data_IF_772962068235
#
_entry.id   IF_772962068235
#
_cell.length_a   1.000
_cell.length_b   1.000
_cell.length_c   1.000
_cell.angle_alpha   90.00
_cell.angle_beta   90.00
_cell.angle_gamma   90.00
#
_symmetry.space_group_name_H-M   'P 1'
#
loop_
_entity.id
_entity.type
_entity.pdbx_description
1 polymer ?
#
# COMPACT_ATOMS: atom_id res chain seq x y z
N UNK A 1 56.93 -10.33 12.79
CA UNK A 1 57.81 -9.65 13.59
C UNK A 1 57.87 -8.32 13.52
N UNK A 2 57.78 -6.95 14.05
CA UNK A 2 57.55 -6.68 15.72
C UNK A 2 56.84 -4.89 15.62
N UNK A 3 56.59 -4.52 15.79
CA UNK A 3 55.55 -3.43 16.67
C UNK A 3 56.71 -2.15 16.44
N UNK A 4 56.32 -0.94 16.27
CA UNK A 4 55.06 -0.29 17.13
C UNK A 4 54.43 1.26 17.08
N UNK A 5 53.28 1.00 18.03
CA UNK A 5 52.47 2.83 18.37
C UNK A 5 52.78 3.93 18.10
N UNK A 6 51.65 4.51 17.97
CA UNK A 6 51.75 6.06 18.26
C UNK A 6 51.72 7.44 18.97
N UNK A 7 51.49 8.21 18.96
CA UNK A 7 51.96 9.66 19.89
C UNK A 7 50.68 10.44 19.13
N UNK A 8 49.54 10.95 19.50
CA UNK A 8 48.99 12.11 21.00
C UNK A 8 49.60 13.40 20.79
N UNK A 9 48.59 14.22 20.30
CA UNK A 9 48.56 15.24 21.55
C UNK A 9 47.54 16.13 21.13
N UNK A 10 46.53 16.28 22.27
CA UNK A 10 45.25 17.45 22.50
C UNK A 10 46.07 18.39 23.11
N UNK A 11 45.33 19.81 22.94
CA UNK A 11 45.15 20.04 24.08
C UNK A 11 43.84 21.27 24.18
N UNK A 12 42.85 20.94 25.49
CA UNK A 12 41.86 21.71 26.25
C UNK A 12 42.42 23.47 26.63
N UNK A 13 41.62 24.32 26.26
CA UNK A 13 41.31 25.06 27.37
C UNK A 13 40.36 26.22 27.21
N UNK A 14 39.15 26.61 27.76
CA UNK A 14 38.38 27.26 28.37
C UNK A 14 39.35 28.07 29.39
N UNK A 15 38.75 29.80 28.98
CA UNK A 15 37.90 30.20 30.54
C UNK A 15 36.75 30.90 30.24
N UNK A 16 35.45 30.95 30.55
CA UNK A 16 34.85 31.30 31.92
C UNK A 16 34.89 32.80 31.86
N UNK A 17 33.80 33.16 31.94
CA UNK A 17 32.96 34.40 33.08
C UNK A 17 32.68 35.56 32.99
N UNK A 18 31.67 36.53 33.30
CA UNK A 18 31.19 37.53 33.49
C UNK A 18 30.31 38.48 32.45
N UNK A 19 29.58 39.14 32.18
CA UNK A 19 28.90 39.79 33.36
C UNK A 19 27.27 40.18 32.99
N UNK A 20 26.22 40.12 33.58
CA UNK A 20 25.34 40.99 34.25
C UNK A 20 23.89 41.28 33.61
N UNK A 21 22.69 40.94 34.39
CA UNK A 21 21.47 42.02 34.38
C UNK A 21 20.53 41.85 33.22
N UNK A 22 19.05 41.76 34.09
CA UNK A 22 18.54 41.55 35.13
C UNK A 22 17.18 41.44 34.48
N UNK A 23 16.15 40.59 35.58
CA UNK A 23 14.63 41.00 35.91
C UNK A 23 14.15 39.77 35.54
N UNK A 24 13.44 38.56 36.59
CA UNK A 24 12.50 38.19 36.31
C UNK A 24 11.20 38.35 36.00
N UNK A 25 9.95 37.37 35.72
CA UNK A 25 9.08 37.31 36.03
C UNK A 25 8.37 35.73 35.64
N UNK A 26 7.57 34.99 36.76
CA UNK A 26 7.00 33.93 36.66
C UNK A 26 5.55 33.93 36.01
N UNK A 27 5.43 32.60 35.36
CA UNK A 27 4.00 32.60 34.54
C UNK A 27 2.65 32.67 35.70
N UNK A 28 1.63 32.79 34.55
CA UNK A 28 0.64 31.25 34.60
C UNK A 28 -0.26 31.11 33.60
N UNK A 29 -0.15 30.04 33.19
CA UNK A 29 -0.56 29.34 31.84
C UNK A 29 -1.63 30.24 31.36
N UNK A 30 -2.31 29.69 30.15
CA UNK A 30 -3.44 29.78 29.68
C UNK A 30 -3.52 29.31 28.42
N UNK A 31 -4.60 27.92 28.48
CA UNK A 31 -4.74 26.53 27.43
C UNK A 31 -5.00 27.40 26.33
N UNK A 32 -4.57 27.26 24.70
CA UNK A 32 -4.87 27.42 23.48
C UNK A 32 -3.91 26.51 22.91
N UNK A 33 -4.05 25.23 22.74
CA UNK A 33 -3.88 24.40 21.72
C UNK A 33 -4.59 23.23 22.03
N UNK A 34 -5.89 23.01 21.65
CA UNK A 34 -6.80 21.83 21.67
C UNK A 34 -6.39 21.45 20.27
N UNK A 35 -5.51 20.64 20.03
CA UNK A 35 -4.98 19.20 19.68
C UNK A 35 -6.15 18.75 18.10
N UNK A 36 -5.65 19.79 16.91
CA UNK A 36 -5.60 19.50 15.33
C UNK A 36 -4.30 18.87 15.47
N UNK A 37 -4.01 17.88 16.73
CA UNK A 37 -2.64 16.76 16.33
C UNK A 37 -3.89 15.27 15.94
N UNK A 38 -4.41 15.31 14.61
CA UNK A 38 -4.31 13.58 14.06
C UNK A 38 -2.82 13.06 14.25
N UNK A 39 -2.74 12.90 15.05
CA UNK A 39 -1.70 11.29 15.13
C UNK A 39 -1.42 10.68 14.09
N UNK A 40 -0.12 11.36 13.08
CA UNK A 40 0.61 10.57 12.34
C UNK A 40 0.89 8.79 12.48
N UNK A 41 -0.10 8.01 13.09
CA UNK A 41 0.29 7.29 13.82
C UNK A 41 -0.95 6.00 13.64
N UNK A 42 -2.16 6.06 12.03
CA UNK A 42 -1.47 4.55 11.58
C UNK A 42 -2.50 4.94 10.13
N UNK A 43 -1.90 4.57 9.09
CA UNK A 43 -2.61 4.39 7.82
C UNK A 43 -2.89 3.72 7.22
N UNK A 44 -3.23 2.81 8.26
CA UNK A 44 -3.74 1.22 8.22
C UNK A 44 -4.50 1.13 6.96
N UNK A 45 -3.87 0.06 6.15
CA UNK A 45 -3.77 -0.63 5.00
C UNK A 45 -5.43 -0.83 4.58
N UNK A 46 -6.29 -0.74 3.66
CA UNK A 46 -8.21 -0.86 3.74
C UNK A 46 -7.73 -2.75 3.16
N UNK A 47 -6.63 -3.02 2.72
CA UNK A 47 -6.98 -3.93 2.00
C UNK A 47 -5.43 -4.74 1.52
N UNK A 48 -5.50 -5.90 1.48
CA UNK A 48 -3.64 -6.75 0.75
C UNK A 48 -3.73 -6.71 -0.17
N UNK A 49 -3.27 -6.84 -1.72
CA UNK A 49 -3.23 -7.55 -2.58
C UNK A 49 -2.34 -8.67 -2.82
N UNK A 50 -2.09 -9.10 -3.69
CA UNK A 50 -1.49 -10.30 -3.67
C UNK A 50 -1.68 -11.04 -5.08
N UNK A 51 -0.38 -11.22 -5.74
CA UNK A 51 -1.04 -11.91 -7.15
C UNK A 51 -0.28 -13.63 -7.30
N UNK A 52 -1.25 -14.29 -7.79
CA UNK A 52 -0.28 -16.06 -8.30
C UNK A 52 -0.53 -16.05 -10.05
N UNK A 53 0.65 -17.07 -10.13
CA UNK A 53 0.58 -17.71 -11.85
C UNK A 53 0.17 -19.04 -11.03
N UNK A 54 -0.84 -19.56 -12.20
CA UNK A 54 -1.91 -20.89 -11.54
C UNK A 54 -1.25 -21.07 -10.11
N UNK A 55 -0.33 -21.50 -9.41
CA UNK A 55 -0.32 -22.17 -7.85
C UNK A 55 0.76 -21.48 -7.12
N UNK A 56 1.68 -20.72 -7.32
CA UNK A 56 2.81 -19.91 -7.33
C UNK A 56 2.40 -19.07 -7.15
N UNK A 57 2.71 -18.49 -5.86
CA UNK A 57 2.65 -16.63 -5.28
C UNK A 57 3.92 -16.46 -6.20
N UNK A 58 3.83 -15.01 -6.72
CA UNK A 58 4.77 -14.00 -7.71
C UNK A 58 4.29 -12.77 -7.20
N UNK A 59 5.73 -12.59 -6.81
CA UNK A 59 6.03 -10.91 -5.80
C UNK A 59 5.89 -11.07 -4.55
N UNK A 60 5.56 -10.43 -3.74
CA UNK A 60 5.44 -9.05 -2.74
C UNK A 60 3.74 -9.18 -2.32
N UNK A 61 3.38 -9.26 -1.13
CA UNK A 61 2.64 -8.47 -1.10
C UNK A 61 1.79 -6.75 -1.47
N UNK A 62 1.21 -6.40 -1.57
CA UNK A 62 1.25 -4.82 -1.95
C UNK A 62 -0.26 -4.39 -1.07
N UNK A 63 -0.06 -3.56 0.05
CA UNK A 63 -0.62 -3.11 0.78
C UNK A 63 -1.33 -1.68 0.54
N UNK A 64 -2.47 -1.50 0.54
CA UNK A 64 -3.10 -0.03 0.07
C UNK A 64 -3.80 0.13 1.05
N UNK A 65 -3.48 2.04 0.74
CA UNK A 65 -3.81 3.12 2.14
C UNK A 65 -4.75 3.85 1.30
N UNK A 66 -4.89 4.24 -0.10
CA UNK A 66 -5.63 5.33 -1.00
C UNK A 66 -6.42 4.14 -1.04
N UNK A 67 -7.92 4.85 -1.41
CA UNK A 67 -8.86 4.35 -1.14
C UNK A 67 -9.48 3.51 -2.44
N UNK A 68 -8.45 4.30 -3.72
CA UNK A 68 -8.39 3.36 -4.92
C UNK A 68 -7.37 2.82 -5.45
N UNK A 69 -7.21 1.54 -5.98
CA UNK A 69 -5.72 0.85 -6.39
C UNK A 69 -6.38 0.41 -7.92
N UNK A 70 -4.99 1.00 -8.73
CA UNK A 70 -5.30 0.38 -9.87
C UNK A 70 -4.20 -1.10 -9.87
N UNK A 71 -4.85 -2.16 -10.80
CA UNK A 71 -4.22 -3.60 -11.12
C UNK A 71 -3.66 -3.59 -12.63
N UNK A 72 -2.56 -3.81 -12.89
CA UNK A 72 -2.24 -3.61 -14.47
C UNK A 72 -1.35 -4.46 -14.97
N UNK A 73 -1.19 -4.75 -16.25
CA UNK A 73 0.30 -5.15 -16.46
C UNK A 73 1.39 -4.38 -17.01
N UNK A 74 0.82 -3.58 -18.06
CA UNK A 74 1.79 -2.38 -18.34
C UNK A 74 0.42 -1.23 -18.86
N UNK A 75 1.31 0.03 -18.19
CA UNK A 75 0.95 1.23 -18.09
C UNK A 75 1.34 2.25 -17.77
N UNK A 76 2.01 3.00 -18.81
CA UNK A 76 3.04 3.89 -18.86
C UNK A 76 3.12 4.82 -17.89
N UNK A 77 1.66 5.49 -17.99
CA UNK A 77 1.31 6.72 -16.60
C UNK A 77 0.80 5.68 -15.37
N UNK A 78 0.57 4.80 -15.36
CA UNK A 78 -0.37 3.92 -13.91
C UNK A 78 0.51 4.22 -12.76
N UNK A 79 -0.56 4.40 -11.94
CA UNK A 79 -0.17 4.74 -10.60
C UNK A 79 -0.96 3.40 -9.64
N UNK A 80 0.12 2.65 -9.34
CA UNK A 80 -0.63 1.44 -8.64
C UNK A 80 0.09 0.07 -8.53
N UNK A 81 -0.91 -0.90 -8.83
CA UNK A 81 0.30 -2.14 -8.75
C UNK A 81 0.64 -2.97 -10.35
N UNK A 82 1.88 -2.60 -10.71
CA UNK A 82 1.77 -3.36 -11.91
C UNK A 82 2.96 -4.60 -11.80
N UNK A 83 2.11 -5.45 -12.76
CA UNK A 83 2.23 -6.84 -12.57
C UNK A 83 3.35 -7.22 -13.51
N UNK A 84 3.56 -6.27 -14.28
CA UNK A 84 4.94 -6.71 -15.21
C UNK A 84 6.50 -6.30 -14.65
N UNK A 85 6.35 -5.29 -13.68
CA UNK A 85 7.48 -5.43 -12.78
C UNK A 85 7.57 -6.36 -11.84
N UNK A 86 6.65 -7.69 -11.83
CA UNK A 86 6.86 -8.89 -10.90
C UNK A 86 7.61 -9.72 -11.41
N UNK A 87 8.72 -9.86 -10.50
CA UNK A 87 9.88 -11.42 -11.10
C UNK A 87 8.86 -12.63 -11.32
N UNK A 88 8.43 -12.93 -12.27
CA UNK A 88 7.90 -13.99 -12.33
C UNK A 88 9.32 -15.37 -13.15
N UNK A 89 9.18 -16.52 -12.17
CA UNK A 89 10.07 -17.52 -12.46
C UNK A 89 9.05 -18.90 -13.49
N UNK A 90 8.13 -18.35 -13.67
CA UNK A 90 6.88 -18.95 -14.25
C UNK A 90 7.34 -18.92 -15.97
N UNK A 91 7.51 -19.90 -16.51
CA UNK A 91 8.14 -19.92 -18.01
C UNK A 91 6.76 -20.32 -19.21
N UNK A 92 6.05 -20.84 -18.31
CA UNK A 92 4.59 -21.25 -19.30
C UNK A 92 4.31 -20.44 -20.07
N UNK A 93 4.13 -21.02 -21.11
CA UNK A 93 3.32 -20.13 -22.37
C UNK A 93 2.16 -19.85 -22.34
N UNK A 94 1.53 -20.61 -21.25
CA UNK A 94 0.16 -19.49 -21.07
C UNK A 94 -0.18 -18.70 -20.38
N UNK A 95 1.18 -18.59 -19.27
CA UNK A 95 0.72 -17.71 -17.97
C UNK A 95 1.60 -16.47 -18.63
N UNK A 96 2.44 -16.65 -19.60
CA UNK A 96 2.64 -15.46 -20.50
C UNK A 96 1.77 -14.68 -21.84
N UNK A 97 0.91 -15.80 -21.84
CA UNK A 97 -0.16 -15.55 -23.26
C UNK A 97 -1.33 -14.75 -22.29
N UNK A 98 -1.55 -15.11 -21.04
CA UNK A 98 -2.66 -14.42 -20.48
C UNK A 98 -1.98 -13.08 -19.67
N UNK A 99 -0.89 -13.06 -19.10
CA UNK A 99 -0.32 -11.96 -18.52
C UNK A 99 -0.31 -10.81 -19.91
N UNK A 100 0.36 -10.76 -21.05
CA UNK A 100 -0.06 -9.91 -22.14
C UNK A 100 -1.67 -9.91 -22.05
N UNK A 101 -2.28 -9.96 -21.89
CA UNK A 101 -3.86 -9.99 -22.28
C UNK A 101 -4.31 -9.41 -21.26
N UNK A 102 -3.84 -8.88 -20.07
CA UNK A 102 -4.16 -8.48 -18.54
C UNK A 102 -4.36 -6.54 -18.78
N UNK A 103 -3.42 -6.45 -19.48
CA UNK A 103 -3.78 -4.56 -20.19
C UNK A 103 -3.58 -3.84 -18.85
N UNK A 104 -4.50 -2.70 -19.44
CA UNK A 104 -5.05 -1.75 -18.10
C UNK A 104 -5.73 -2.49 -17.03
N UNK A 105 -5.72 -3.52 -17.03
CA UNK A 105 -6.75 -4.46 -16.06
C UNK A 105 -8.07 -3.91 -14.93
N UNK A 106 -7.69 -3.91 -14.18
CA UNK A 106 -8.74 -3.72 -13.19
C UNK A 106 -8.47 -2.12 -12.07
N UNK A 107 -9.71 -1.52 -11.64
CA UNK A 107 -9.08 -1.28 -10.84
C UNK A 107 -10.61 -1.16 -9.70
N UNK A 108 -9.31 -1.40 -8.22
CA UNK A 108 -10.16 -1.32 -6.66
C UNK A 108 -10.75 -0.18 -6.30
N UNK A 109 -11.74 -0.12 -5.50
CA UNK A 109 -12.27 1.38 -4.88
C UNK A 109 -12.84 0.81 -3.71
N UNK A 110 -12.45 1.52 -2.67
CA UNK A 110 -13.04 1.22 -1.50
C UNK A 110 -14.14 2.43 -1.60
N UNK A 111 -15.47 1.79 -1.44
CA UNK A 111 -16.52 2.93 -1.10
C UNK A 111 -17.32 2.68 0.22
N UNK A 112 -18.42 3.36 0.69
CA UNK A 112 -18.96 3.56 2.22
C UNK A 112 -20.03 2.24 2.24
N UNK A 113 -20.05 1.42 0.84
CA UNK A 113 -21.19 0.55 0.92
C UNK A 113 -20.48 -0.62 0.73
N UNK A 114 -18.99 -0.94 0.30
CA UNK A 114 -18.12 -2.16 0.01
C UNK A 114 -17.33 -1.41 -1.04
N UNK A 115 -16.49 -2.67 -1.20
CA UNK A 115 -15.46 -2.74 -2.24
C UNK A 115 -15.87 -2.93 -3.66
N UNK A 116 -15.68 -1.98 -4.65
CA UNK A 116 -15.82 -1.87 -6.10
C UNK A 116 -14.66 -2.36 -6.94
N UNK A 117 -14.75 -3.27 -8.30
CA UNK A 117 -13.76 -3.55 -8.75
C UNK A 117 -14.91 -3.46 -10.33
N UNK A 118 -13.52 -2.35 -10.89
CA UNK A 118 -14.38 -2.08 -12.44
C UNK A 118 -12.94 -2.70 -13.44
N UNK A 119 -13.44 -2.98 -14.33
CA UNK A 119 -12.75 -3.85 -15.34
C UNK A 119 -12.40 -2.93 -16.79
N UNK A 120 -11.05 -2.47 -16.75
CA UNK A 120 -10.48 -1.72 -17.85
C UNK A 120 -9.64 -2.64 -18.68
N UNK A 121 -9.50 -4.03 -18.33
CA UNK A 121 -9.01 -4.48 -19.25
C UNK A 121 -10.13 -4.82 -20.82
N UNK A 122 -9.35 -5.13 -21.69
CA UNK A 122 -10.05 -5.85 -22.85
C UNK A 122 -10.70 -7.37 -22.91
N UNK A 123 -10.90 -7.94 -21.86
CA UNK A 123 -10.92 -8.86 -21.72
C UNK A 123 -12.21 -9.28 -20.13
N UNK A 124 -12.79 -10.28 -20.02
CA UNK A 124 -13.69 -10.01 -19.13
C UNK A 124 -12.90 -10.77 -18.16
N UNK A 125 -13.22 -10.45 -16.70
CA UNK A 125 -12.57 -10.86 -15.55
C UNK A 125 -13.50 -12.10 -14.69
N UNK A 126 -13.27 -12.48 -13.97
CA UNK A 126 -13.98 -13.60 -12.80
C UNK A 126 -13.67 -13.30 -11.90
N UNK A 127 -14.77 -12.86 -10.87
CA UNK A 127 -14.73 -12.80 -9.21
C UNK A 127 -15.56 -13.53 -8.39
N UNK A 128 -14.67 -14.04 -7.54
CA UNK A 128 -15.30 -15.01 -6.41
C UNK A 128 -15.29 -14.04 -5.21
N UNK A 129 -16.15 -13.74 -4.50
CA UNK A 129 -16.59 -13.43 -3.25
C UNK A 129 -17.50 -13.92 -2.59
N UNK A 130 -17.30 -14.00 -0.66
CA UNK A 130 -18.23 -14.52 -0.37
C UNK A 130 -19.50 -14.08 0.07
N UNK A 131 -19.57 -12.67 0.01
CA UNK A 131 -20.92 -11.50 0.18
C UNK A 131 -21.93 -11.42 -0.97
N UNK A 132 -21.36 -12.31 -2.62
CA UNK A 132 -21.95 -12.44 -3.52
C UNK A 132 -22.36 -13.82 -3.31
N UNK A 133 -21.85 -14.71 -2.63
CA UNK A 133 -22.72 -16.08 -2.91
C UNK A 133 -23.78 -15.56 -1.90
N UNK A 134 -24.88 -16.99 -2.27
CA UNK A 134 -25.99 -17.05 -1.48
C UNK A 134 -25.72 -17.69 0.33
N UNK A 135 -25.62 -17.39 1.12
CA UNK A 135 -25.49 -17.81 2.30
C UNK A 135 -25.96 -19.18 2.40
N UNK A 136 -27.29 -19.40 2.14
CA UNK A 136 -28.26 -20.80 1.91
C UNK A 136 -27.45 -21.52 0.99
N UNK A 137 -26.69 -21.20 -0.07
CA UNK A 137 -26.51 -22.05 -0.79
C UNK A 137 -25.14 -22.43 -0.78
N UNK A 138 -24.60 -24.11 -0.71
CA UNK A 138 -23.28 -24.51 -1.04
C UNK A 138 -22.81 -24.41 -2.05
N UNK A 139 -23.50 -23.89 -3.25
CA UNK A 139 -22.78 -23.55 -4.34
C UNK A 139 -21.87 -21.91 -4.26
N UNK A 140 -20.81 -22.12 -4.68
CA UNK A 140 -19.89 -21.63 -5.05
C UNK A 140 -19.88 -20.66 -6.24
N UNK A 141 -20.24 -19.17 -6.19
CA UNK A 141 -20.54 -18.46 -7.81
C UNK A 141 -19.08 -17.77 -8.34
N UNK A 142 -19.28 -17.78 -9.16
CA UNK A 142 -18.05 -16.69 -9.79
C UNK A 142 -18.58 -15.75 -10.78
N UNK A 143 -18.49 -14.41 -10.68
CA UNK A 143 -19.09 -13.71 -11.44
C UNK A 143 -17.98 -12.95 -12.66
N UNK A 144 -18.91 -13.03 -13.53
CA UNK A 144 -18.21 -12.74 -14.78
C UNK A 144 -18.23 -10.92 -14.94
N UNK A 145 -17.31 -10.12 -15.58
CA UNK A 145 -17.54 -8.80 -15.69
C UNK A 145 -16.72 -8.34 -16.63
N UNK A 146 -17.58 -7.99 -17.79
CA UNK A 146 -17.14 -7.31 -18.77
C UNK A 146 -16.19 -5.89 -19.26
N UNK A 147 -15.58 -6.39 -20.03
CA UNK A 147 -14.91 -4.51 -20.34
C UNK A 147 -15.80 -3.67 -20.35
N UNK A 148 -15.35 -2.33 -19.49
CA UNK A 148 -16.04 -1.16 -18.95
C UNK A 148 -17.37 -1.57 -18.12
N UNK A 149 -17.52 -2.60 -17.34
CA UNK A 149 -18.16 -2.82 -16.12
C UNK A 149 -17.54 -2.64 -14.94
N UNK A 150 -18.43 -2.74 -14.13
CA UNK A 150 -18.00 -2.20 -12.81
C UNK A 150 -18.86 -3.41 -11.48
N UNK A 151 -18.75 -4.53 -10.79
CA UNK A 151 -19.10 -5.12 -9.48
C UNK A 151 -19.03 -4.60 -8.17
N UNK A 152 -19.78 -4.17 -7.56
CA UNK A 152 -19.87 -4.23 -6.23
C UNK A 152 -19.20 -5.72 -5.59
N UNK A 153 -17.97 -5.96 -5.32
CA UNK A 153 -16.78 -7.48 -5.21
C UNK A 153 -17.18 -7.73 -3.87
N UNK A 154 -17.61 -6.63 -2.94
CA UNK A 154 -17.51 -6.90 -1.88
C UNK A 154 -18.95 -5.98 -0.54
N UNK A 155 -19.74 -6.43 -0.57
CA UNK A 155 -20.40 -5.76 0.55
C UNK A 155 -20.27 -5.84 2.30
N UNK A 156 -20.40 -4.67 2.71
CA UNK A 156 -20.36 -4.28 4.17
C UNK A 156 -21.39 -5.02 5.05
N UNK A 157 -22.57 -4.57 4.50
CA UNK A 157 -23.89 -5.30 5.21
C UNK A 157 -23.79 -6.77 5.19
N UNK A 158 -23.43 -7.37 4.89
CA UNK A 158 -23.43 -9.10 4.31
C UNK A 158 -22.66 -9.90 5.00
#
# INVERSE_FOLDING_TARGET
MDFLKPTADCPDAVPSSAETGGTNYLAPGGLSDSQLLLEPGDRSHWCVVAYWEEKTRVGRLYCVQEPSLDIFYDLPQGNGFCLGQLNSDNKSQLVQKVRSKIGCGIQLTREVDGVWVYNRSSYPIFIKSATLDNPDSRTLLVHKVFPGFSIKAFDYEK
#
